data_IF_848854493576
#
_entry.id   IF_848854493576
#
_cell.length_a   1.000
_cell.length_b   1.000
_cell.length_c   1.000
_cell.angle_alpha   90.00
_cell.angle_beta   90.00
_cell.angle_gamma   90.00
#
_symmetry.space_group_name_H-M   'P 1'
#
loop_
_entity.id
_entity.type
_entity.pdbx_description
1 polymer ?
#
# COMPACT_ATOMS: atom_id res chain seq x y z
N UNK A 1 -16.76 1.89 31.87
CA UNK A 1 -16.34 2.86 31.64
C UNK A 1 -17.12 3.14 29.73
N UNK A 2 -17.49 4.55 30.52
CA UNK A 2 -18.90 4.90 30.34
C UNK A 2 -18.37 5.57 29.02
N UNK A 3 -19.26 5.04 27.48
CA UNK A 3 -19.64 6.03 26.60
C UNK A 3 -20.52 6.98 26.88
N UNK A 4 -20.03 8.15 26.92
CA UNK A 4 -20.61 9.07 27.48
C UNK A 4 -21.86 9.89 26.27
N UNK A 5 -23.15 9.20 26.52
CA UNK A 5 -23.95 9.87 25.34
C UNK A 5 -23.85 11.01 25.32
N UNK A 6 -22.74 12.30 25.89
CA UNK A 6 -22.94 13.91 25.69
C UNK A 6 -22.22 14.47 24.25
N UNK A 7 -21.00 13.68 23.59
CA UNK A 7 -20.03 14.34 22.81
C UNK A 7 -19.91 12.97 20.99
N UNK A 8 -20.81 12.45 21.00
CA UNK A 8 -21.10 11.33 19.96
C UNK A 8 -19.67 10.66 19.50
N UNK A 9 -18.85 10.10 20.31
CA UNK A 9 -17.38 9.62 20.17
C UNK A 9 -17.63 8.50 21.55
N UNK A 10 -16.92 7.50 20.88
CA UNK A 10 -16.36 6.36 21.50
C UNK A 10 -15.56 5.76 20.91
N UNK A 11 -14.29 6.04 21.99
CA UNK A 11 -12.92 6.06 21.63
C UNK A 11 -12.41 5.09 22.98
N UNK A 12 -11.20 4.16 22.68
CA UNK A 12 -10.44 3.33 23.04
C UNK A 12 -11.15 2.37 24.32
N UNK A 13 -11.88 1.60 23.67
CA UNK A 13 -13.03 1.07 24.67
C UNK A 13 -12.01 0.19 24.70
N UNK A 14 -11.45 -0.91 23.63
CA UNK A 14 -11.47 -2.22 23.92
C UNK A 14 -9.75 -1.92 23.76
N UNK A 15 -8.99 -1.43 23.95
CA UNK A 15 -7.12 -1.28 24.03
C UNK A 15 -6.96 -2.21 25.00
N UNK A 16 -5.72 -3.19 23.79
CA UNK A 16 -5.18 -4.17 24.91
C UNK A 16 -6.03 -5.11 25.29
N UNK A 17 -7.17 -5.49 25.11
CA UNK A 17 -8.11 -6.19 25.54
C UNK A 17 -7.89 -7.86 25.25
N UNK A 18 -7.81 -8.28 26.42
CA UNK A 18 -6.83 -9.75 26.40
C UNK A 18 -8.07 -10.89 26.54
N UNK A 19 -9.30 -10.86 27.03
CA UNK A 19 -10.53 -11.40 26.63
C UNK A 19 -11.57 -10.08 27.24
N UNK A 20 -12.65 -10.97 26.65
CA UNK A 20 -13.68 -10.01 26.75
C UNK A 20 -15.38 -10.98 26.25
N UNK A 21 -16.07 -11.37 27.33
CA UNK A 21 -16.94 -12.24 26.98
C UNK A 21 -18.47 -12.14 27.77
N UNK A 22 -18.78 -10.53 27.00
CA UNK A 22 -20.08 -10.18 27.68
C UNK A 22 -20.64 -9.43 26.25
N UNK A 23 -21.95 -9.70 26.19
CA UNK A 23 -22.97 -8.84 25.13
C UNK A 23 -22.97 -7.33 24.73
N UNK A 24 -22.93 -7.11 24.18
CA UNK A 24 -22.74 -5.32 23.73
C UNK A 24 -23.41 -4.91 23.19
N UNK A 25 -24.94 -4.80 24.19
CA UNK A 25 -25.88 -3.97 23.41
C UNK A 25 -26.17 -2.74 23.83
N UNK A 26 -25.30 -1.86 23.24
CA UNK A 26 -25.01 -0.91 23.33
C UNK A 26 -26.14 -0.18 22.01
N UNK A 27 -26.51 1.20 22.53
CA UNK A 27 -27.06 1.89 21.23
C UNK A 27 -25.67 3.26 21.00
N UNK A 28 -25.39 2.50 19.38
CA UNK A 28 -24.42 3.26 19.10
C UNK A 28 -25.08 4.36 17.85
N UNK A 29 -26.10 4.46 18.08
CA UNK A 29 -27.10 5.53 16.75
C UNK A 29 -26.72 6.33 16.31
N UNK A 30 -26.40 7.41 17.50
CA UNK A 30 -25.38 8.78 17.90
C UNK A 30 -24.21 8.59 17.49
N UNK A 31 -23.33 7.67 17.66
CA UNK A 31 -21.93 7.76 17.51
C UNK A 31 -21.84 7.90 16.21
N UNK A 32 -20.63 9.19 16.22
CA UNK A 32 -20.09 9.63 14.62
C UNK A 32 -18.90 9.47 14.66
N UNK A 33 -18.16 8.89 15.67
CA UNK A 33 -16.83 8.65 15.27
C UNK A 33 -16.39 7.60 16.12
N UNK A 34 -15.55 6.41 15.56
CA UNK A 34 -15.35 5.43 16.27
C UNK A 34 -14.09 5.67 17.41
N UNK A 35 -13.12 6.80 16.75
CA UNK A 35 -12.24 7.18 17.55
C UNK A 35 -12.10 8.69 17.48
N UNK A 36 -11.13 8.67 18.47
CA UNK A 36 -10.79 10.34 18.75
C UNK A 36 -10.11 11.07 17.52
N UNK A 37 -11.17 12.06 17.43
CA UNK A 37 -11.33 13.59 16.18
C UNK A 37 -9.85 14.19 16.00
N UNK A 38 -8.78 13.55 16.55
CA UNK A 38 -7.72 14.02 15.95
C UNK A 38 -6.64 13.22 16.84
N UNK A 39 -5.35 12.34 16.28
CA UNK A 39 -4.37 12.02 17.04
C UNK A 39 -3.37 12.88 17.27
N UNK A 40 -3.19 13.39 18.50
CA UNK A 40 -1.85 14.05 18.36
C UNK A 40 -1.37 13.04 19.73
N UNK A 41 0.48 13.00 19.09
CA UNK A 41 1.47 11.32 19.48
C UNK A 41 0.89 10.77 20.63
N UNK A 42 0.19 11.02 21.37
CA UNK A 42 -0.20 9.72 22.71
C UNK A 42 -1.61 9.67 22.74
N UNK A 43 -2.23 9.33 21.30
CA UNK A 43 -2.56 8.04 21.73
C UNK A 43 -3.58 7.32 22.36
N UNK A 44 -4.90 8.28 22.93
CA UNK A 44 -5.68 7.79 23.77
C UNK A 44 -7.16 7.07 23.28
N UNK A 45 -7.40 7.44 22.02
CA UNK A 45 -8.43 7.29 21.31
C UNK A 45 -9.31 6.29 20.22
N UNK A 46 -8.06 4.95 20.47
CA UNK A 46 -8.21 4.00 19.45
C UNK A 46 -9.19 3.13 19.73
N UNK A 47 -10.02 2.37 19.22
CA UNK A 47 -11.24 1.31 19.43
C UNK A 47 -10.35 0.19 19.98
N UNK A 48 -9.67 -0.31 19.61
CA UNK A 48 -9.66 -1.99 19.02
C UNK A 48 -7.98 -1.93 19.14
N UNK A 49 -7.07 -1.20 19.81
CA UNK A 49 -5.63 -1.08 20.22
C UNK A 49 -4.85 -2.04 20.48
N UNK A 50 -4.21 -2.92 19.30
CA UNK A 50 -4.00 -4.29 20.52
C UNK A 50 -4.35 -4.93 21.12
N UNK A 51 -5.95 -5.32 20.25
CA UNK A 51 -6.78 -6.23 21.07
C UNK A 51 -6.12 -7.74 20.65
N UNK A 52 -6.07 -8.65 21.37
CA UNK A 52 -5.34 -9.73 21.43
C UNK A 52 -6.07 -11.15 21.69
N UNK A 53 -7.63 -11.07 22.05
CA UNK A 53 -8.78 -11.49 22.07
C UNK A 53 -10.46 -11.28 21.86
N UNK A 54 -10.19 -10.11 21.09
CA UNK A 54 -11.84 -10.32 20.89
C UNK A 54 -12.42 -10.43 20.00
N UNK A 55 -13.25 -11.61 20.43
CA UNK A 55 -13.96 -12.51 18.97
C UNK A 55 -15.37 -12.18 19.32
N UNK A 56 -16.26 -11.32 19.33
CA UNK A 56 -17.62 -10.99 20.19
C UNK A 56 -18.24 -10.87 18.37
N UNK A 57 -19.61 -10.62 17.93
CA UNK A 57 -19.94 -10.34 17.17
C UNK A 57 -20.69 -8.78 17.80
N UNK A 58 -20.07 -8.13 16.75
CA UNK A 58 -20.47 -6.13 17.02
C UNK A 58 -22.00 -5.89 16.71
N UNK A 59 -23.19 -5.66 16.99
CA UNK A 59 -24.19 -5.46 16.26
C UNK A 59 -24.30 -3.81 16.46
N UNK A 60 -23.66 -2.90 16.15
CA UNK A 60 -23.62 -1.65 15.99
C UNK A 60 -24.56 -1.02 15.11
N UNK A 61 -25.11 -0.07 15.50
CA UNK A 61 -25.52 0.93 14.21
C UNK A 61 -24.74 1.97 13.79
N UNK A 62 -23.82 1.92 12.71
CA UNK A 62 -23.16 2.71 12.50
C UNK A 62 -22.62 3.72 11.12
N UNK A 63 -24.50 3.85 10.89
CA UNK A 63 -25.09 4.39 9.80
C UNK A 63 -24.73 6.11 9.81
N UNK A 64 -24.32 6.43 11.32
CA UNK A 64 -24.39 7.93 11.82
C UNK A 64 -22.66 8.61 11.88
N UNK A 65 -21.46 7.26 11.24
CA UNK A 65 -19.84 7.16 12.05
C UNK A 65 -19.41 7.79 10.38
N UNK A 66 -18.90 8.72 10.71
CA UNK A 66 -18.24 9.61 9.49
C UNK A 66 -16.83 9.23 9.50
N UNK A 67 -16.06 8.92 10.61
CA UNK A 67 -15.08 8.36 10.71
C UNK A 67 -14.53 6.94 11.55
N UNK A 68 -13.82 6.22 10.61
CA UNK A 68 -13.29 5.13 11.39
C UNK A 68 -11.95 4.77 11.20
N UNK A 69 -11.28 5.59 10.87
CA UNK A 69 -9.44 5.97 10.64
C UNK A 69 -9.05 5.45 12.49
N UNK A 70 -7.72 3.89 12.03
CA UNK A 70 -6.77 3.88 13.19
C UNK A 70 -7.86 2.91 13.96
N UNK A 71 -8.86 2.29 13.37
CA UNK A 71 -9.59 1.86 14.91
C UNK A 71 -9.35 0.20 15.57
N UNK A 72 -8.41 -0.15 14.63
CA UNK A 72 -8.03 -2.01 14.44
C UNK A 72 -6.28 -1.99 14.49
N UNK A 73 -5.75 -0.51 15.20
CA UNK A 73 -4.56 -0.24 15.12
C UNK A 73 -3.43 -1.80 15.70
N UNK A 74 -2.91 -2.36 15.86
CA UNK A 74 -2.08 -3.87 16.07
C UNK A 74 -3.14 -4.41 16.27
N UNK A 75 -4.11 -4.55 16.27
CA UNK A 75 -5.39 -6.01 16.35
C UNK A 75 -4.39 -7.11 16.32
N UNK A 76 -4.31 -8.06 17.08
CA UNK A 76 -3.45 -9.13 16.47
C UNK A 76 -5.13 -10.45 16.58
N UNK A 77 -6.46 -10.20 17.08
CA UNK A 77 -7.22 -11.16 17.47
C UNK A 77 -8.81 -11.04 16.92
N UNK A 78 -8.65 -9.72 15.65
CA UNK A 78 -10.31 -9.07 15.88
C UNK A 78 -10.70 -9.81 14.85
N UNK A 79 -11.19 -10.56 14.27
CA UNK A 79 -11.72 -11.94 12.99
C UNK A 79 -12.87 -12.09 13.03
N UNK A 80 -13.87 -11.15 13.28
CA UNK A 80 -15.28 -11.18 13.73
C UNK A 80 -15.96 -10.34 12.30
N UNK A 81 -16.97 -10.71 11.56
CA UNK A 81 -17.64 -10.15 10.44
C UNK A 81 -17.92 -8.59 10.97
N UNK A 82 -17.64 -7.64 10.01
CA UNK A 82 -17.98 -6.18 10.44
C UNK A 82 -19.54 -6.29 9.66
N UNK A 83 -20.49 -6.23 9.61
CA UNK A 83 -21.49 -5.90 9.21
C UNK A 83 -22.44 -4.52 9.54
N UNK A 84 -21.46 -3.39 8.93
CA UNK A 84 -21.31 -2.17 9.19
C UNK A 84 -21.80 -1.42 8.36
N UNK A 85 -23.53 -0.53 8.57
CA UNK A 85 -23.28 0.43 7.61
C UNK A 85 -22.07 1.93 7.30
N UNK A 86 -21.48 1.88 6.55
CA UNK A 86 -20.77 2.85 6.48
C UNK A 86 -20.83 3.40 5.79
N UNK A 87 -22.23 4.01 4.91
CA UNK A 87 -22.23 4.72 3.84
C UNK A 87 -22.10 6.39 4.12
N UNK A 88 -22.22 7.03 5.56
CA UNK A 88 -21.56 7.97 6.59
C UNK A 88 -20.00 7.85 6.10
N UNK A 89 -19.25 7.14 6.07
CA UNK A 89 -17.52 7.37 5.95
C UNK A 89 -16.99 8.20 5.35
N UNK A 90 -16.65 9.01 5.41
CA UNK A 90 -15.83 9.94 4.51
C UNK A 90 -14.64 10.16 5.05
N UNK A 91 -13.79 9.59 6.43
CA UNK A 91 -12.57 9.07 6.79
C UNK A 91 -12.14 8.24 6.92
N UNK A 92 -11.54 6.79 6.23
CA UNK A 92 -11.26 5.87 6.69
C UNK A 92 -9.31 6.34 7.18
N UNK A 93 -8.76 7.21 6.37
CA UNK A 93 -7.46 7.73 7.10
C UNK A 93 -7.99 8.83 7.40
N UNK A 94 -7.64 9.51 8.65
CA UNK A 94 -7.41 10.75 9.15
C UNK A 94 -5.88 11.49 8.63
N UNK A 95 -6.44 12.80 7.65
CA UNK A 95 -5.49 13.75 7.56
C UNK A 95 -5.75 14.55 8.97
N UNK A 96 -4.03 14.58 9.86
CA UNK A 96 -4.28 15.59 10.57
C UNK A 96 -4.24 17.08 10.17
N UNK A 97 -5.28 17.87 10.80
CA UNK A 97 -5.64 19.31 9.97
C UNK A 97 -4.28 20.37 10.43
N UNK A 98 -3.32 19.66 11.77
CA UNK A 98 -2.51 20.42 12.45
C UNK A 98 -0.92 19.90 11.61
N UNK A 99 -0.76 19.11 10.75
CA UNK A 99 0.37 19.31 10.22
C UNK A 99 0.07 19.30 8.63
N UNK A 100 0.21 19.91 7.63
CA UNK A 100 -0.20 20.42 6.48
C UNK A 100 1.67 19.46 6.15
N UNK A 101 1.15 18.23 5.37
CA UNK A 101 2.83 17.64 4.79
C UNK A 101 3.35 16.72 5.22
N UNK A 102 2.33 16.59 6.75
CA UNK A 102 3.09 14.88 7.30
C UNK A 102 1.68 14.56 6.41
N UNK A 103 1.83 13.72 5.76
CA UNK A 103 1.08 12.05 5.78
C UNK A 103 1.08 10.99 6.90
N UNK A 104 0.33 11.59 7.84
CA UNK A 104 0.35 10.66 8.78
C UNK A 104 -0.96 10.11 8.53
N UNK A 105 -1.16 8.90 7.98
CA UNK A 105 -2.07 7.81 7.37
C UNK A 105 -2.36 7.15 8.96
N UNK A 106 -3.80 7.30 9.66
CA UNK A 106 -4.05 6.64 10.41
C UNK A 106 -5.31 5.48 10.01
N UNK A 107 -5.13 4.49 8.99
CA UNK A 107 -5.21 3.68 8.39
C UNK A 107 -6.49 2.89 9.29
N UNK A 108 -7.68 2.37 8.77
CA UNK A 108 -8.53 1.53 9.81
C UNK A 108 -7.92 0.10 10.39
N UNK A 109 -6.93 -0.53 9.36
CA UNK A 109 -6.70 -1.66 9.54
C UNK A 109 -4.75 -2.31 9.49
N UNK A 110 -4.25 -1.11 10.68
CA UNK A 110 -2.81 -0.68 10.38
C UNK A 110 -2.05 -1.83 11.42
N UNK A 111 -1.55 -2.82 10.79
CA UNK A 111 -0.81 -4.17 11.22
C UNK A 111 -1.95 -4.45 12.22
N UNK A 112 -3.28 -4.92 11.32
CA UNK A 112 -4.04 -5.77 11.69
C UNK A 112 -4.21 -7.15 11.30
N UNK A 113 -3.21 -8.63 12.02
CA UNK A 113 -2.06 -9.15 11.13
C UNK A 113 -3.04 -10.05 11.03
N UNK A 114 -4.11 -10.55 12.05
CA UNK A 114 -4.71 -11.56 11.79
C UNK A 114 -6.12 -10.99 11.81
N UNK A 115 -6.41 -10.27 10.96
CA UNK A 115 -7.66 -8.98 10.07
C UNK A 115 -8.02 -10.27 8.74
N UNK A 116 -9.06 -11.31 9.08
CA UNK A 116 -9.26 -11.64 7.26
C UNK A 116 -11.15 -11.46 7.48
N UNK A 117 -11.38 -10.67 7.36
CA UNK A 117 -13.02 -11.20 7.71
C UNK A 117 -13.57 -10.44 6.33
N UNK A 118 -14.84 -10.46 5.24
CA UNK A 118 -15.31 -9.85 4.93
C UNK A 118 -15.46 -8.26 5.37
N UNK A 119 -15.22 -7.36 4.02
CA UNK A 119 -15.37 -5.71 4.45
C UNK A 119 -16.60 -5.09 3.55
N UNK A 120 -17.79 -5.12 3.88
CA UNK A 120 -18.74 -3.97 3.04
C UNK A 120 -18.75 -2.67 3.79
N UNK A 121 -17.82 -2.18 2.87
CA UNK A 121 -18.05 -0.73 3.22
C UNK A 121 -18.67 0.02 2.19
N UNK A 122 -19.28 1.29 1.78
CA UNK A 122 -19.53 2.13 1.27
C UNK A 122 -18.34 2.77 1.44
N UNK A 123 -17.72 2.85 -0.33
CA UNK A 123 -16.72 3.89 -0.26
C UNK A 123 -16.30 4.73 -1.41
N UNK A 124 -17.58 5.30 -1.47
CA UNK A 124 -17.68 5.79 -2.92
C UNK A 124 -17.87 7.63 -2.54
N UNK A 125 -16.92 8.14 -1.28
CA UNK A 125 -16.64 9.07 -0.86
C UNK A 125 -15.27 9.15 -0.41
N UNK A 126 -14.71 8.12 -0.42
CA UNK A 126 -13.58 8.31 0.37
C UNK A 126 -12.48 8.43 -0.54
N UNK A 127 -11.59 9.47 -0.49
CA UNK A 127 -10.15 10.38 -1.09
C UNK A 127 -8.72 9.88 -0.59
N UNK A 128 -9.02 9.15 0.17
CA UNK A 128 -7.59 8.36 0.79
C UNK A 128 -7.58 6.84 1.14
N UNK A 129 -7.17 5.92 0.44
CA UNK A 129 -7.02 4.59 0.75
C UNK A 129 -5.42 4.43 1.46
N UNK A 130 -4.55 4.96 1.40
CA UNK A 130 -3.49 4.92 1.65
C UNK A 130 -2.97 3.88 3.22
N UNK A 131 -2.37 3.17 3.09
CA UNK A 131 -2.10 2.18 4.35
C UNK A 131 -3.42 1.21 4.64
N UNK A 132 -4.31 1.46 3.64
CA UNK A 132 -5.42 0.54 4.98
C UNK A 132 -5.47 -0.88 5.61
N UNK A 133 -4.74 -1.34 4.58
CA UNK A 133 -4.10 -3.23 5.18
C UNK A 133 -2.31 -3.23 5.12
N UNK A 134 -2.09 -2.01 5.78
CA UNK A 134 -0.54 -2.27 6.23
C UNK A 134 -0.48 -3.14 7.04
N UNK A 135 0.70 -4.03 7.14
CA UNK A 135 0.91 -5.27 7.92
C UNK A 135 -0.53 -6.06 7.95
N UNK A 136 -1.53 -6.26 7.54
CA UNK A 136 -2.62 -6.83 7.82
C UNK A 136 -2.31 -7.77 7.00
N UNK A 137 -1.20 -9.19 7.43
CA UNK A 137 -0.81 -9.96 6.53
C UNK A 137 -1.32 -11.43 6.69
N UNK A 138 -2.68 -11.84 7.31
CA UNK A 138 -3.66 -12.63 6.85
C UNK A 138 -4.69 -12.12 6.15
N UNK A 139 -5.11 -10.80 5.70
CA UNK A 139 -6.15 -10.37 4.99
C UNK A 139 -6.10 -11.07 3.28
N UNK A 140 -7.00 -11.92 3.34
CA UNK A 140 -7.13 -11.83 1.70
C UNK A 140 -8.95 -12.03 1.53
N UNK A 141 -9.53 -11.27 1.77
CA UNK A 141 -11.20 -11.18 1.29
C UNK A 141 -11.17 -10.17 0.50
N UNK A 142 -12.48 -10.32 -0.58
CA UNK A 142 -12.68 -9.38 -1.82
C UNK A 142 -13.28 -7.98 -1.21
N UNK A 143 -12.47 -7.26 -2.27
CA UNK A 143 -13.06 -5.73 -2.32
C UNK A 143 -13.51 -5.31 -3.28
N UNK A 144 -14.95 -5.22 -3.57
CA UNK A 144 -16.58 -4.59 -3.94
C UNK A 144 -16.24 -3.03 -3.66
N UNK A 145 -15.07 -2.33 -3.98
CA UNK A 145 -15.08 -0.43 -3.50
C UNK A 145 -15.45 -0.07 -4.66
N UNK A 146 -16.18 1.15 -4.64
CA UNK A 146 -15.98 2.27 -5.29
C UNK A 146 -14.69 3.30 -5.23
N UNK A 147 -13.72 2.97 -6.07
CA UNK A 147 -12.82 4.34 -5.75
C UNK A 147 -12.79 5.26 -6.43
N UNK A 148 -13.63 5.53 -7.43
CA UNK A 148 -13.99 6.60 -8.58
C UNK A 148 -13.56 7.80 -7.78
N UNK A 149 -13.46 8.42 -6.86
CA UNK A 149 -13.19 9.23 -5.87
C UNK A 149 -11.89 9.56 -5.01
N UNK A 150 -11.10 8.24 -5.12
CA UNK A 150 -9.83 8.02 -4.48
C UNK A 150 -8.67 8.62 -5.15
N UNK A 151 -7.95 9.18 -4.23
CA UNK A 151 -6.31 9.82 -5.24
C UNK A 151 -5.40 9.41 -4.52
N UNK A 152 -5.44 9.08 -3.01
CA UNK A 152 -4.16 8.15 -2.31
C UNK A 152 -4.32 6.70 -2.50
N UNK A 153 -3.68 5.65 -2.61
CA UNK A 153 -3.61 4.36 -2.76
C UNK A 153 -2.28 3.63 -2.20
N UNK A 154 -1.10 4.60 -1.81
CA UNK A 154 -0.19 4.22 -1.40
C UNK A 154 0.30 3.52 -0.40
N UNK A 155 1.13 2.45 -0.39
CA UNK A 155 1.18 1.20 0.34
C UNK A 155 0.29 0.84 1.45
N UNK A 156 -0.63 0.60 0.61
CA UNK A 156 -2.52 0.26 1.02
C UNK A 156 -2.18 -1.61 1.54
N UNK A 157 -1.47 -2.52 0.81
CA UNK A 157 -1.16 -3.81 0.99
C UNK A 157 0.06 -3.83 1.33
N UNK A 158 0.92 -3.09 2.15
CA UNK A 158 2.29 -3.02 2.33
C UNK A 158 2.36 -4.52 3.69
N UNK A 159 2.91 -5.39 3.53
CA UNK A 159 3.13 -6.35 3.60
C UNK A 159 2.00 -7.44 4.27
N UNK A 160 0.62 -7.16 3.04
CA UNK A 160 0.07 -8.30 3.28
C UNK A 160 -0.24 -9.50 2.89
N UNK A 161 0.96 -10.11 3.14
CA UNK A 161 1.52 -11.16 2.80
C UNK A 161 0.67 -12.22 2.20
N UNK A 162 -0.23 -12.22 2.76
CA UNK A 162 -1.42 -13.50 2.19
C UNK A 162 -2.89 -12.94 0.99
N UNK A 163 -2.42 -11.71 0.59
CA UNK A 163 -3.44 -11.19 -0.04
C UNK A 163 -3.66 -11.31 -1.41
N UNK A 164 -4.70 -11.59 -2.22
CA UNK A 164 -4.66 -12.36 -3.65
C UNK A 164 -5.93 -12.56 -4.27
N UNK A 165 -6.66 -11.37 -4.57
CA UNK A 165 -7.96 -11.15 -4.68
C UNK A 165 -7.99 -10.11 -5.49
N UNK A 166 -9.09 -10.79 -7.01
CA UNK A 166 -8.91 -9.38 -7.76
C UNK A 166 -9.40 -8.55 -7.20
N UNK A 167 -8.60 -6.93 -8.01
CA UNK A 167 -8.96 -5.48 -7.51
C UNK A 167 -9.21 -4.88 -9.16
N UNK A 168 -10.51 -5.41 -9.27
CA UNK A 168 -11.17 -4.31 -10.43
C UNK A 168 -11.69 -3.22 -9.58
N UNK A 169 -10.88 -1.50 -9.98
CA UNK A 169 -11.31 -0.65 -9.02
C UNK A 169 -11.08 0.50 -10.38
N UNK A 170 -11.66 1.32 -9.76
CA UNK A 170 -11.44 2.69 -10.55
C UNK A 170 -10.33 4.03 -10.41
N UNK A 171 -8.89 3.61 -11.20
CA UNK A 171 -8.08 4.37 -10.71
C UNK A 171 -7.68 5.64 -11.56
N UNK A 172 -8.82 6.08 -12.13
CA UNK A 172 -8.24 7.44 -12.89
C UNK A 172 -8.30 8.43 -12.27
N UNK A 173 -8.35 8.65 -11.02
CA UNK A 173 -7.91 9.69 -10.09
C UNK A 173 -6.71 9.42 -9.17
N UNK A 174 -6.39 8.12 -9.39
CA UNK A 174 -5.28 8.19 -8.55
C UNK A 174 -3.86 8.80 -8.90
N UNK A 175 -3.03 9.50 -7.76
CA UNK A 175 -1.87 10.16 -8.26
C UNK A 175 -0.48 9.75 -7.55
N UNK A 176 -0.87 8.54 -6.36
CA UNK A 176 0.19 7.94 -5.30
C UNK A 176 -0.12 6.27 -5.32
N UNK A 177 0.64 5.57 -5.59
CA UNK A 177 0.63 4.26 -5.78
C UNK A 177 2.07 3.41 -5.13
N UNK A 178 2.86 4.39 -4.52
CA UNK A 178 4.20 4.32 -4.02
C UNK A 178 3.57 2.99 -2.98
N UNK A 179 5.03 1.89 -3.05
CA UNK A 179 4.70 1.33 -2.08
C UNK A 179 3.41 0.45 -1.45
N UNK A 180 2.48 0.30 -3.14
CA UNK A 180 1.29 -0.55 -2.54
C UNK A 180 1.11 -1.87 -2.36
N UNK A 181 2.04 -2.65 -2.62
CA UNK A 181 2.22 -4.23 -2.84
C UNK A 181 4.04 -4.35 -1.74
N UNK A 182 4.09 -3.69 -1.91
CA UNK A 182 5.63 -4.07 -0.63
C UNK A 182 5.39 -5.40 -0.28
N UNK A 183 6.36 -5.73 -0.14
CA UNK A 183 6.04 -7.67 0.62
C UNK A 183 4.29 -7.82 0.36
N UNK A 184 3.91 -8.02 -0.54
CA UNK A 184 2.32 -8.46 -1.08
C UNK A 184 3.27 -9.72 -1.64
N UNK A 185 3.37 -10.72 -0.71
CA UNK A 185 4.29 -12.05 -1.23
C UNK A 185 3.22 -13.06 -2.13
N UNK A 186 2.10 -13.04 -1.75
CA UNK A 186 1.16 -13.96 -2.48
C UNK A 186 0.59 -13.48 -4.03
N UNK A 187 0.21 -11.98 -4.00
CA UNK A 187 -0.89 -11.36 -4.58
C UNK A 187 -0.12 -11.59 -6.06
N UNK A 188 -0.79 -11.77 -7.12
CA UNK A 188 -0.59 -11.87 -8.40
C UNK A 188 -2.11 -11.98 -9.30
N UNK A 189 -2.28 -10.80 -8.67
CA UNK A 189 -3.48 -10.72 -9.79
C UNK A 189 -3.46 -9.72 -11.16
N UNK A 190 -4.30 -9.48 -12.05
CA UNK A 190 -3.94 -8.89 -13.13
C UNK A 190 -4.65 -7.30 -12.22
N UNK A 191 -4.18 -6.28 -13.18
CA UNK A 191 -3.89 -5.20 -12.93
C UNK A 191 -4.43 -4.05 -13.95
N UNK A 192 -5.46 -3.99 -14.25
CA UNK A 192 -6.03 -3.00 -15.71
C UNK A 192 -6.21 -2.03 -14.93
N UNK A 193 -5.41 -0.58 -14.80
CA UNK A 193 -5.12 -0.12 -14.35
C UNK A 193 -5.49 1.67 -15.05
N UNK A 194 -6.12 2.57 -14.95
CA UNK A 194 -5.55 4.22 -15.94
C UNK A 194 -4.75 4.31 -14.79
N UNK A 195 -3.43 4.01 -14.73
CA UNK A 195 -2.43 5.07 -14.23
C UNK A 195 -1.80 6.30 -15.18
N UNK A 196 -2.49 7.11 -16.07
CA UNK A 196 -2.18 8.31 -16.47
C UNK A 196 -2.16 9.62 -15.63
N UNK A 197 -3.07 9.16 -14.29
CA UNK A 197 -2.47 10.25 -12.97
C UNK A 197 -1.72 10.32 -12.26
N UNK A 198 -1.09 9.22 -12.24
CA UNK A 198 0.30 8.74 -11.40
C UNK A 198 1.13 9.37 -11.43
N UNK A 199 1.85 9.77 -10.62
CA UNK A 199 3.21 10.48 -10.45
C UNK A 199 4.07 9.27 -9.25
N UNK A 200 3.78 9.22 -8.79
CA UNK A 200 4.54 8.02 -7.91
C UNK A 200 4.39 6.50 -7.79
N UNK A 201 5.29 5.41 -8.27
CA UNK A 201 5.14 4.15 -8.18
C UNK A 201 6.65 3.50 -7.36
N UNK A 202 7.36 4.25 -6.68
CA UNK A 202 8.34 3.61 -6.18
C UNK A 202 8.12 2.77 -5.43
N UNK A 203 8.78 1.70 -5.38
CA UNK A 203 8.71 0.48 -4.38
C UNK A 203 7.52 -0.29 -4.42
N UNK A 204 6.26 -0.21 -5.34
CA UNK A 204 5.25 -0.69 -5.49
C UNK A 204 5.29 -2.16 -5.38
N UNK A 205 5.88 -3.05 -6.22
CA UNK A 205 5.89 -4.43 -5.83
C UNK A 205 7.43 -5.19 -5.28
N UNK A 206 8.17 -3.99 -4.78
CA UNK A 206 9.11 -4.19 -3.84
C UNK A 206 9.12 -5.57 -3.27
N UNK A 207 10.08 -6.94 -2.86
CA UNK A 207 9.05 -7.93 -2.43
C UNK A 207 8.01 -8.68 -2.38
N UNK A 208 7.49 -8.26 -3.66
CA UNK A 208 6.24 -9.35 -4.08
C UNK A 208 6.07 -10.56 -5.01
N UNK A 209 7.23 -11.38 -4.24
CA UNK A 209 8.17 -11.99 -4.99
C UNK A 209 6.98 -13.36 -5.97
N UNK A 210 5.77 -13.36 -5.62
CA UNK A 210 4.70 -13.95 -6.47
C UNK A 210 4.35 -13.06 -8.03
N UNK A 211 4.50 -11.87 -7.75
CA UNK A 211 3.87 -11.00 -9.06
C UNK A 211 4.61 -11.55 -10.53
N UNK A 212 3.52 -11.31 -11.68
CA UNK A 212 4.26 -11.52 -12.54
C UNK A 212 3.02 -11.45 -14.00
N UNK A 213 2.52 -10.06 -12.94
CA UNK A 213 1.03 -10.27 -14.15
C UNK A 213 1.89 -8.96 -15.52
N UNK A 214 1.49 -8.85 -16.41
CA UNK A 214 1.04 -7.80 -16.95
C UNK A 214 0.68 -6.79 -16.57
N UNK A 215 1.51 -5.43 -16.98
CA UNK A 215 1.40 -3.89 -16.59
C UNK A 215 1.64 -3.21 -17.81
N UNK A 216 0.17 -3.03 -18.48
CA UNK A 216 0.09 -2.25 -19.81
C UNK A 216 -0.62 -0.48 -19.47
N UNK A 217 0.37 0.13 -18.33
CA UNK A 217 -0.15 1.15 -18.13
C UNK A 217 0.52 2.26 -19.06
N UNK A 218 -0.05 3.46 -18.54
CA UNK A 218 0.53 4.74 -18.81
C UNK A 218 1.51 4.92 -17.75
N UNK A 219 3.02 5.69 -17.88
CA UNK A 219 3.66 6.29 -17.00
C UNK A 219 4.23 7.03 -17.56
N UNK A 220 3.54 7.84 -18.35
CA UNK A 220 4.32 9.48 -18.57
C UNK A 220 4.36 10.37 -17.69
N UNK A 221 3.78 10.43 -16.86
CA UNK A 221 3.61 11.19 -15.88
C UNK A 221 4.23 10.96 -14.21
N UNK A 222 4.90 9.82 -14.60
CA UNK A 222 5.35 8.88 -13.47
C UNK A 222 7.11 9.33 -13.08
N UNK A 223 7.12 9.99 -12.01
CA UNK A 223 8.66 10.56 -11.70
C UNK A 223 9.40 9.94 -11.52
N UNK A 224 9.56 8.83 -10.26
CA UNK A 224 10.03 7.77 -9.44
C UNK A 224 9.76 6.18 -9.69
N UNK A 225 10.38 5.76 -9.92
CA UNK A 225 10.25 4.06 -10.07
C UNK A 225 11.61 3.59 -9.49
N UNK A 226 11.88 3.85 -8.03
CA UNK A 226 12.69 3.55 -7.48
C UNK A 226 12.48 2.37 -6.57
N UNK A 227 13.35 1.20 -7.05
CA UNK A 227 13.50 0.06 -6.10
C UNK A 227 11.52 -0.92 -6.41
N UNK A 228 10.94 -0.27 -7.81
CA UNK A 228 9.92 -1.25 -7.84
C UNK A 228 9.52 -2.44 -7.97
N UNK A 229 10.32 -2.99 -8.50
CA UNK A 229 10.70 -4.83 -8.81
C UNK A 229 12.03 -5.24 -8.03
N UNK A 230 12.33 -4.67 -7.03
CA UNK A 230 13.83 -5.02 -6.05
C UNK A 230 13.49 -6.50 -5.48
N UNK A 231 13.55 -7.81 -6.12
CA UNK A 231 13.68 -9.05 -5.16
C UNK A 231 12.05 -9.24 -4.92
N UNK A 232 11.23 -8.38 -6.47
CA UNK A 232 10.39 -9.22 -7.21
C UNK A 232 10.59 -10.50 -8.06
N UNK A 233 11.05 -11.75 -7.10
CA UNK A 233 11.72 -12.57 -8.16
C UNK A 233 10.59 -13.72 -8.84
N UNK A 234 9.66 -13.65 -9.00
CA UNK A 234 8.78 -14.36 -10.11
C UNK A 234 8.57 -13.18 -11.48
N UNK A 235 8.77 -11.77 -11.49
CA UNK A 235 8.47 -10.66 -12.08
C UNK A 235 9.19 -10.85 -13.54
N UNK A 236 8.74 -11.12 -14.64
CA UNK A 236 9.15 -11.30 -15.82
C UNK A 236 8.61 -10.79 -17.33
N UNK A 237 8.00 -9.68 -16.87
CA UNK A 237 7.11 -9.18 -17.67
C UNK A 237 7.37 -8.19 -19.15
N UNK A 238 7.31 -7.78 -20.52
CA UNK A 238 7.52 -6.83 -20.93
C UNK A 238 7.40 -5.13 -20.49
N UNK A 239 7.73 -4.68 -19.83
CA UNK A 239 7.65 -2.96 -20.15
C UNK A 239 7.21 -1.91 -20.96
N UNK A 240 6.79 -1.37 -21.31
CA UNK A 240 6.62 -0.56 -22.82
C UNK A 240 5.97 0.26 -22.23
N UNK A 241 6.65 1.13 -21.38
CA UNK A 241 6.48 2.20 -20.58
C UNK A 241 6.80 3.76 -21.22
N UNK A 242 5.97 4.72 -21.29
CA UNK A 242 7.20 5.55 -21.07
C UNK A 242 7.77 6.23 -20.27
N UNK A 243 8.82 6.07 -20.08
CA UNK A 243 9.91 6.74 -19.24
C UNK A 243 10.65 7.76 -18.91
N UNK A 244 10.29 9.00 -19.83
CA UNK A 244 10.74 10.29 -20.29
C UNK A 244 10.58 11.29 -19.31
N UNK A 245 9.78 11.20 -18.40
CA UNK A 245 9.66 11.78 -17.03
C UNK A 245 10.11 11.64 -15.94
N UNK A 246 10.58 10.01 -15.58
CA UNK A 246 11.54 9.39 -14.54
C UNK A 246 13.23 10.35 -14.81
N UNK A 247 12.79 10.02 -12.99
CA UNK A 247 14.13 10.73 -12.57
C UNK A 247 14.96 9.83 -11.76
N UNK A 248 14.28 9.01 -11.49
CA UNK A 248 15.04 7.73 -10.44
C UNK A 248 14.53 6.37 -10.59
N UNK A 249 15.57 5.68 -11.11
CA UNK A 249 15.08 4.44 -11.53
C UNK A 249 16.49 3.51 -10.08
N UNK A 250 16.82 4.08 -9.02
CA UNK A 250 17.53 3.65 -8.58
C UNK A 250 16.94 1.89 -7.94
N UNK A 251 17.80 1.18 -7.75
CA UNK A 251 17.56 -0.46 -7.03
C UNK A 251 16.27 -0.96 -7.58
N UNK A 252 15.30 -0.18 -9.19
CA UNK A 252 14.03 -0.97 -9.83
C UNK A 252 13.92 -2.43 -9.94
N UNK A 253 15.61 -3.13 -10.49
CA UNK A 253 14.98 -4.71 -10.18
C UNK A 253 16.41 -5.20 -9.39
N UNK A 254 16.81 -4.53 -8.68
CA UNK A 254 17.74 -4.87 -7.70
C UNK A 254 17.56 -6.67 -6.97
N UNK A 255 18.10 -7.58 -7.23
CA UNK A 255 18.00 -9.68 -6.82
C UNK A 255 15.87 -9.62 -7.72
N UNK A 256 15.97 -8.88 -8.74
CA UNK A 256 14.89 -9.33 -9.47
C UNK A 256 15.27 -10.55 -10.23
N UNK A 257 15.49 -11.73 -9.69
CA UNK A 257 16.51 -12.68 -9.98
C UNK A 257 15.91 -13.39 -11.55
N UNK A 258 14.50 -13.07 -11.81
CA UNK A 258 13.92 -13.63 -13.23
C UNK A 258 13.71 -12.68 -14.19
N UNK A 259 13.92 -11.38 -13.51
CA UNK A 259 13.80 -10.56 -14.98
C UNK A 259 14.89 -10.50 -16.07
N UNK A 260 14.18 -10.76 -17.16
CA UNK A 260 14.96 -10.65 -18.32
C UNK A 260 14.44 -10.33 -19.59
N UNK A 261 13.68 -8.85 -19.52
CA UNK A 261 12.78 -8.41 -20.62
C UNK A 261 13.91 -7.03 -21.37
N UNK A 262 13.58 -6.81 -22.67
CA UNK A 262 14.25 -5.76 -23.14
C UNK A 262 13.71 -4.34 -22.58
N UNK A 263 14.47 -3.35 -22.01
CA UNK A 263 13.96 -2.05 -21.63
C UNK A 263 14.17 -1.03 -22.75
N UNK A 264 13.42 -0.87 -23.67
CA UNK A 264 13.75 0.12 -24.83
C UNK A 264 12.85 1.42 -24.34
N UNK A 265 13.80 2.13 -23.28
CA UNK A 265 13.51 3.38 -22.16
C UNK A 265 14.20 4.58 -22.42
N UNK A 266 13.12 5.89 -22.52
CA UNK A 266 13.93 6.97 -22.11
C UNK A 266 14.39 7.44 -20.63
N UNK A 267 16.51 7.40 -20.71
CA UNK A 267 16.77 7.70 -19.78
C UNK A 267 17.39 9.02 -19.75
N UNK A 268 16.83 9.89 -20.37
CA UNK A 268 17.82 11.40 -20.84
C UNK A 268 17.28 12.12 -19.38
N UNK A 269 16.40 11.79 -18.89
CA UNK A 269 16.26 12.39 -16.98
C UNK A 269 16.09 11.90 -16.21
N UNK A 270 16.97 10.64 -15.89
CA UNK A 270 17.33 9.59 -14.99
C UNK A 270 18.44 10.34 -14.59
N UNK A 271 18.60 10.98 -13.49
CA UNK A 271 19.50 11.18 -12.42
C UNK A 271 19.85 10.43 -11.55
N UNK A 272 19.29 9.57 -10.79
CA UNK A 272 19.36 8.13 -10.17
C UNK A 272 19.05 6.66 -10.49
N UNK A 273 20.37 6.06 -10.54
CA UNK A 273 20.46 4.54 -10.86
C UNK A 273 20.86 3.68 -10.85
N UNK A 274 21.72 4.06 -9.01
CA UNK A 274 22.27 3.14 -8.58
C UNK A 274 21.58 2.12 -7.96
N UNK A 275 22.29 0.77 -8.53
CA UNK A 275 22.07 -0.86 -8.22
C UNK A 275 20.41 -1.06 -8.78
N UNK A 276 20.52 -0.78 -9.46
CA UNK A 276 19.42 -1.11 -11.02
C UNK A 276 19.25 -2.58 -10.75
N UNK A 277 20.22 -2.94 -11.60
CA UNK A 277 20.32 -4.36 -11.62
C UNK A 277 21.30 -5.52 -10.43
N UNK A 278 21.53 -5.06 -9.56
CA UNK A 278 22.26 -5.43 -8.58
C UNK A 278 21.68 -6.92 -8.48
N UNK A 279 22.40 -7.77 -8.27
CA UNK A 279 21.84 -9.00 -8.04
C UNK A 279 20.90 -9.69 -9.18
N UNK A 280 20.51 -8.83 -10.16
CA UNK A 280 19.06 -9.65 -11.18
C UNK A 280 19.96 -10.76 -11.86
N UNK A 281 20.23 -11.56 -11.53
CA UNK A 281 21.08 -12.86 -12.39
C UNK A 281 20.69 -13.16 -13.56
N UNK A 282 19.30 -13.26 -14.20
CA UNK A 282 18.83 -13.55 -14.98
C UNK A 282 18.90 -12.35 -16.56
N UNK A 283 19.40 -11.02 -15.77
CA UNK A 283 19.09 -10.04 -16.58
C UNK A 283 20.28 -9.55 -17.85
N UNK A 284 19.98 -10.27 -19.06
CA UNK A 284 21.06 -10.28 -19.96
C UNK A 284 20.90 -9.61 -21.32
N UNK A 285 20.41 -8.47 -21.16
CA UNK A 285 19.52 -7.58 -22.58
C UNK A 285 20.28 -6.38 -22.80
N UNK A 286 20.71 -5.92 -23.88
CA UNK A 286 21.36 -4.67 -24.42
C UNK A 286 20.01 -3.64 -24.03
N UNK A 287 21.34 -2.45 -23.18
CA UNK A 287 20.68 -1.31 -22.92
C UNK A 287 21.16 -0.41 -23.71
N UNK A 288 20.40 0.35 -24.27
CA UNK A 288 20.93 1.59 -25.11
C UNK A 288 20.15 2.96 -24.77
N UNK A 289 20.98 3.27 -23.53
CA UNK A 289 20.38 4.02 -22.96
C UNK A 289 21.12 5.63 -22.63
N UNK A 290 20.43 6.38 -22.59
CA UNK A 290 21.48 8.13 -22.20
C UNK A 290 21.20 7.93 -20.36
N UNK A 291 22.86 8.10 -20.39
CA UNK A 291 23.18 8.08 -19.01
C UNK A 291 23.43 9.39 -18.55
N UNK A 292 23.62 10.82 -19.44
CA UNK A 292 24.55 11.70 -19.56
C UNK A 292 24.18 12.62 -17.87
N UNK A 293 23.04 12.32 -17.74
CA UNK A 293 22.21 13.15 -16.50
C UNK A 293 22.28 12.25 -15.49
N UNK A 294 23.02 11.42 -15.48
CA UNK A 294 22.80 10.34 -14.18
C UNK A 294 24.33 10.43 -13.01
N UNK A 295 24.03 11.13 -12.37
CA UNK A 295 24.73 11.72 -10.78
C UNK A 295 24.76 10.53 -10.28
N UNK A 296 24.63 9.67 -9.92
CA UNK A 296 24.84 8.61 -8.81
C UNK A 296 24.28 7.01 -9.47
N UNK A 297 25.68 6.10 -9.70
CA UNK A 297 25.59 5.03 -9.95
C UNK A 297 26.14 3.93 -9.08
N UNK A 298 26.21 4.49 -7.74
CA UNK A 298 26.83 3.68 -6.93
C UNK A 298 26.31 2.37 -6.85
N UNK A 299 27.52 1.26 -6.84
CA UNK A 299 27.02 -0.26 -6.76
C UNK A 299 26.13 -1.26 -7.78
N UNK A 300 26.97 -1.08 -9.10
CA UNK A 300 26.41 -2.08 -9.94
C UNK A 300 27.54 -3.58 -10.29
N UNK A 301 28.16 -3.51 -8.98
CA UNK A 301 29.35 -4.43 -9.26
C UNK A 301 28.71 -5.73 -9.11
N UNK A 302 28.80 -6.73 -10.22
CA UNK A 302 28.76 -7.76 -10.73
C UNK A 302 29.60 -9.04 -9.91
N UNK A 303 29.79 -10.23 -9.31
CA UNK A 303 30.37 -11.08 -9.35
C UNK A 303 29.75 -12.30 -10.04
N UNK A 304 30.65 -12.90 -11.56
CA UNK A 304 29.72 -13.96 -11.93
C UNK A 304 31.48 -14.99 -11.88
N UNK A 305 30.44 -16.11 -11.64
CA UNK A 305 31.52 -17.08 -11.50
C UNK A 305 33.10 -17.83 -12.12
N UNK A 306 32.33 -17.36 -13.61
CA UNK A 306 33.32 -17.53 -14.65
C UNK A 306 34.43 -16.20 -15.23
N UNK A 307 33.95 -15.89 -14.25
CA UNK A 307 35.69 -14.27 -14.83
C UNK A 307 35.85 -13.99 -15.97
N UNK A 308 35.10 -13.64 -16.88
CA UNK A 308 34.94 -12.65 -18.34
C UNK A 308 33.67 -11.54 -18.60
N UNK A 309 34.40 -10.81 -18.56
CA UNK A 309 33.51 -9.86 -18.56
C UNK A 309 33.15 -8.84 -17.52
N UNK A 310 33.43 -7.91 -16.63
CA UNK A 310 33.54 -6.61 -15.95
C UNK A 310 32.51 -5.73 -16.99
N UNK A 311 31.78 -5.35 -17.18
CA UNK A 311 30.97 -4.32 -17.17
C UNK A 311 30.53 -3.90 -16.30
N UNK A 312 31.48 -3.18 -15.46
CA UNK A 312 31.39 -1.83 -14.94
C UNK A 312 30.43 -0.39 -16.16
N UNK A 313 29.41 -0.21 -15.69
CA UNK A 313 28.95 1.04 -16.48
C UNK A 313 30.10 2.43 -15.89
N UNK A 314 31.22 2.47 -16.57
CA UNK A 314 32.17 3.14 -16.56
C UNK A 314 30.79 4.35 -17.13
N UNK A 315 30.60 5.33 -16.76
CA UNK A 315 30.55 6.65 -18.12
C UNK A 315 31.28 6.37 -19.42
N UNK A 316 30.66 6.44 -20.56
CA UNK A 316 30.82 6.12 -22.10
C UNK A 316 30.23 7.77 -22.38
N UNK A 317 31.38 8.74 -21.72
CA UNK A 317 31.13 9.97 -22.51
C UNK A 317 31.52 9.68 -24.28
#
# INVERSE_FOLDING_TARGET
MLCMSCCGVCAAMFRQASSFDQPLNWDTSRVTSMTSKCPTFYNTGRMFYGASSFNQPLSWNTSSVTHMSDMFFRASSFNQPLDWDTSSVTYISCKCPTMPGVHQADPMFLNASSFDQPLNLDTSSVIDMGYMFYGASNFNQPLNWDTSSVTYMNSMFWGASSFNQPIDWDTSSVTHMNSMFFQASSFNQPLDWDTSSVTYMNSMFERASSFNQPLNWNTSSVTDMGSMFAQANSFNQLLNWDTSSVTSMNSMFRQANNFNQPLNWNTSSVTYMGSMFYGASSFNQPLNWDASSVTDMSCECRTTPDGMHHTCCTLVT
#
